data_IF_869746311211
#
_entry.id   IF_869746311211
#
_cell.length_a   1.000
_cell.length_b   1.000
_cell.length_c   1.000
_cell.angle_alpha   90.00
_cell.angle_beta   90.00
_cell.angle_gamma   90.00
#
_symmetry.space_group_name_H-M   'P 1'
#
loop_
_entity.id
_entity.type
_entity.pdbx_description
1 polymer ?
#
# COMPACT_ATOMS: atom_id res chain seq x y z
N UNK A 1 -13.09 -0.93 12.38
CA UNK A 1 -12.10 -1.60 12.31
C UNK A 1 -10.99 -1.48 13.64
N UNK A 2 -10.83 -1.66 14.92
CA UNK A 2 -9.63 -1.43 15.26
C UNK A 2 -8.29 -1.69 14.52
N UNK A 3 -6.88 -0.85 14.78
CA UNK A 3 -5.57 -1.75 14.14
C UNK A 3 -5.48 -2.91 14.77
N UNK A 4 -5.58 -3.26 15.69
CA UNK A 4 -5.65 -4.43 16.35
C UNK A 4 -6.03 -5.56 15.94
N UNK A 5 -7.35 -5.41 14.92
CA UNK A 5 -8.39 -6.27 15.08
C UNK A 5 -7.91 -6.52 13.48
N UNK A 6 -7.86 -4.89 12.63
CA UNK A 6 -7.41 -5.25 11.81
C UNK A 6 -6.05 -6.35 11.27
N UNK A 7 -5.06 -6.25 12.28
CA UNK A 7 -3.53 -6.52 12.15
C UNK A 7 -3.65 -8.10 12.50
N UNK A 8 -4.88 -8.94 13.50
CA UNK A 8 -5.27 -9.94 13.13
C UNK A 8 -5.78 -10.62 12.27
N UNK A 9 -6.64 -10.23 11.72
CA UNK A 9 -7.57 -10.73 10.65
C UNK A 9 -6.71 -10.97 9.04
N UNK A 10 -5.71 -9.73 9.02
CA UNK A 10 -4.80 -9.97 7.92
C UNK A 10 -3.30 -10.98 8.50
N UNK A 11 -2.95 -10.95 9.69
CA UNK A 11 -2.10 -12.30 9.78
C UNK A 11 -2.96 -13.50 9.44
N UNK A 12 -4.05 -13.75 10.11
CA UNK A 12 -4.38 -15.33 9.82
C UNK A 12 -5.15 -15.21 8.34
N UNK A 13 -5.61 -14.45 7.75
CA UNK A 13 -5.39 -14.06 5.96
C UNK A 13 -4.25 -14.95 5.47
N UNK A 14 -2.73 -14.11 5.68
CA UNK A 14 -1.85 -14.22 4.89
C UNK A 14 -0.95 -15.65 5.72
N UNK A 15 -1.29 -16.14 6.82
CA UNK A 15 -0.68 -17.04 7.41
C UNK A 15 -1.48 -18.58 6.90
N UNK A 16 -2.16 -18.20 6.02
CA UNK A 16 -3.53 -19.85 5.51
C UNK A 16 -3.50 -18.95 3.84
N UNK A 17 -2.87 -18.29 3.06
CA UNK A 17 -2.65 -18.11 1.74
C UNK A 17 -3.22 -16.91 0.83
N UNK A 18 -4.13 -16.46 1.89
CA UNK A 18 -4.94 -15.10 1.11
C UNK A 18 -4.08 -14.01 1.13
N UNK A 19 -4.61 -13.02 0.20
CA UNK A 19 -3.86 -11.68 -0.35
C UNK A 19 -5.01 -10.68 0.36
N UNK A 20 -4.60 -9.87 0.73
CA UNK A 20 -5.52 -8.38 1.34
C UNK A 20 -5.34 -7.47 0.56
N UNK A 21 -7.02 -6.75 0.22
CA UNK A 21 -7.15 -5.90 -0.58
C UNK A 21 -8.22 -4.57 -0.03
N UNK A 22 -8.17 -3.71 -0.04
CA UNK A 22 -9.19 -2.85 -0.01
C UNK A 22 -9.12 -2.10 1.30
N UNK A 23 -8.25 -1.60 2.03
CA UNK A 23 -8.12 -1.02 3.30
C UNK A 23 -8.26 -2.15 4.52
N UNK A 24 -7.85 -3.72 3.83
CA UNK A 24 -7.71 -4.36 5.22
C UNK A 24 -9.08 -5.20 5.68
N UNK A 25 -9.95 -4.83 4.31
CA UNK A 25 -11.46 -5.84 4.72
C UNK A 25 -11.72 -6.70 3.50
N UNK A 26 -11.44 -6.95 2.52
CA UNK A 26 -11.46 -7.90 0.87
C UNK A 26 -10.23 -8.82 1.04
N UNK A 27 -10.35 -9.87 1.36
CA UNK A 27 -9.60 -11.14 0.93
C UNK A 27 -8.99 -11.42 -0.22
N UNK A 28 -8.52 -12.15 -0.74
CA UNK A 28 -8.60 -12.78 -1.91
C UNK A 28 -7.35 -14.14 -1.88
N UNK A 29 -7.88 -15.22 -2.69
CA UNK A 29 -7.12 -16.45 -2.07
C UNK A 29 -6.81 -16.81 -4.28
N UNK A 30 -5.50 -16.86 -4.30
CA UNK A 30 -5.79 -18.04 -6.02
C UNK A 30 -5.58 -19.13 -5.42
N UNK A 31 -6.33 -19.57 -4.43
CA UNK A 31 -6.71 -21.21 -4.92
C UNK A 31 -8.95 -20.91 -4.62
N UNK A 32 -9.22 -20.04 -4.59
CA UNK A 32 -10.49 -19.65 -4.31
C UNK A 32 -11.68 -18.74 -5.21
N UNK A 33 -12.50 -18.82 -6.08
CA UNK A 33 -13.22 -18.48 -6.96
C UNK A 33 -13.56 -17.03 -6.50
N UNK A 34 -13.61 -16.49 -5.50
CA UNK A 34 -14.46 -15.72 -4.69
C UNK A 34 -13.42 -14.76 -3.78
N UNK A 35 -13.85 -13.75 -3.26
CA UNK A 35 -13.25 -12.64 -2.40
C UNK A 35 -14.02 -13.22 -0.72
N UNK A 36 -13.18 -12.88 0.41
CA UNK A 36 -13.94 -12.69 1.50
C UNK A 36 -14.20 -11.54 1.93
N UNK A 37 -15.04 -11.15 2.72
CA UNK A 37 -15.13 -9.74 2.55
C UNK A 37 -15.37 -9.55 4.14
N UNK A 38 -15.17 -9.09 4.96
CA UNK A 38 -15.01 -8.74 6.60
C UNK A 38 -15.35 -7.13 7.06
N UNK A 39 -16.63 -7.44 7.48
CA UNK A 39 -16.95 -6.03 8.23
C UNK A 39 -17.18 -5.88 9.67
N UNK A 40 -16.69 -5.23 10.64
CA UNK A 40 -16.33 -4.55 11.67
C UNK A 40 -17.78 -4.14 12.39
N UNK A 41 -18.73 -5.00 12.97
CA UNK A 41 -20.08 -4.59 13.76
C UNK A 41 -19.54 -4.01 15.02
N UNK A 42 -18.60 -3.56 15.51
CA UNK A 42 -18.38 -3.26 16.41
C UNK A 42 -17.92 -3.98 17.95
N UNK A 43 -19.10 -5.15 18.21
CA UNK A 43 -18.90 -6.58 18.92
C UNK A 43 -18.70 -7.59 18.54
N UNK A 44 -18.72 -7.95 16.72
CA UNK A 44 -18.60 -9.21 16.10
C UNK A 44 -17.68 -9.07 14.83
N UNK A 45 -17.41 -10.04 14.15
CA UNK A 45 -16.64 -9.74 12.63
C UNK A 45 -18.09 -10.43 11.88
N UNK A 46 -18.46 -9.68 10.71
CA UNK A 46 -18.97 -10.43 10.02
C UNK A 46 -17.97 -11.05 8.46
N UNK A 47 -18.37 -11.62 8.28
CA UNK A 47 -17.30 -12.53 7.08
C UNK A 47 -18.75 -13.10 6.35
N UNK A 48 -18.58 -12.35 4.73
CA UNK A 48 -19.37 -13.08 3.77
C UNK A 48 -18.52 -13.30 2.14
N UNK A 49 -18.92 -14.26 1.68
CA UNK A 49 -18.07 -14.74 0.59
C UNK A 49 -18.63 -13.52 -1.08
N UNK A 50 -18.00 -13.01 -1.68
CA UNK A 50 -18.72 -12.78 -2.68
C UNK A 50 -17.91 -13.27 -3.98
N UNK A 51 -18.96 -12.96 -4.85
CA UNK A 51 -18.52 -14.54 -6.15
C UNK A 51 -18.47 -16.01 -6.09
N UNK A 52 -19.07 -16.55 -5.10
CA UNK A 52 -18.83 -17.42 -4.88
C UNK A 52 -20.97 -18.07 -4.75
N UNK A 53 -21.01 -19.55 -4.75
CA UNK A 53 -22.21 -19.79 -4.06
C UNK A 53 -22.74 -19.44 -2.89
N UNK A 54 -23.84 -18.83 -2.88
CA UNK A 54 -24.64 -18.99 -1.38
C UNK A 54 -24.66 -20.49 -0.26
N UNK A 55 -23.92 -19.96 0.69
CA UNK A 55 -23.88 -21.27 2.05
C UNK A 55 -22.30 -21.43 1.95
N UNK A 56 -21.53 -21.63 1.16
CA UNK A 56 -20.09 -22.23 1.24
C UNK A 56 -19.54 -22.28 2.92
N UNK A 57 -19.65 -20.81 3.47
CA UNK A 57 -19.30 -20.48 4.93
C UNK A 57 -20.25 -21.22 5.91
N UNK A 58 -21.60 -21.07 5.85
CA UNK A 58 -22.40 -21.34 6.37
C UNK A 58 -22.47 -22.92 6.83
N UNK A 59 -22.24 -23.78 5.62
CA UNK A 59 -22.16 -25.00 5.75
C UNK A 59 -20.50 -25.82 6.47
N UNK A 60 -19.79 -24.75 5.95
CA UNK A 60 -18.38 -25.24 6.89
C UNK A 60 -18.33 -24.66 8.32
N UNK A 61 -19.04 -23.73 9.04
CA UNK A 61 -19.52 -22.99 10.31
C UNK A 61 -21.03 -22.82 10.90
N UNK A 62 -20.94 -23.79 10.73
CA UNK A 62 -23.05 -23.63 11.29
C UNK A 62 -23.17 -22.85 12.47
N UNK A 63 -22.14 -23.15 13.41
CA UNK A 63 -22.16 -22.36 14.62
C UNK A 63 -21.64 -20.35 14.77
N UNK A 64 -21.64 -20.45 13.87
CA UNK A 64 -21.76 -18.97 13.36
C UNK A 64 -22.41 -18.09 12.19
N UNK A 65 -23.05 -19.01 11.81
CA UNK A 65 -23.94 -18.49 10.67
C UNK A 65 -25.07 -18.05 10.72
N UNK A 66 -25.47 -17.08 9.95
CA UNK A 66 -25.87 -16.03 10.70
C UNK A 66 -27.47 -15.66 9.87
N UNK A 67 -27.44 -17.08 8.69
CA UNK A 67 -28.47 -17.36 8.02
C UNK A 67 -28.75 -16.91 6.46
N UNK A 68 -27.78 -15.76 6.18
CA UNK A 68 -27.87 -14.98 5.16
C UNK A 68 -26.64 -15.21 4.01
N UNK A 69 -26.02 -16.43 4.34
CA UNK A 69 -24.68 -16.83 3.67
C UNK A 69 -23.22 -16.18 4.37
N UNK A 70 -23.44 -15.24 5.14
CA UNK A 70 -22.53 -14.96 5.75
C UNK A 70 -21.93 -15.81 7.44
N UNK A 71 -20.89 -14.97 7.93
CA UNK A 71 -20.70 -15.50 9.19
C UNK A 71 -20.68 -14.32 10.30
N UNK A 72 -21.08 -14.99 11.73
CA UNK A 72 -20.73 -13.80 12.19
C UNK A 72 -19.89 -14.14 13.73
N UNK A 73 -19.03 -13.80 13.92
CA UNK A 73 -17.88 -14.00 14.54
C UNK A 73 -17.85 -13.24 15.89
N UNK A 74 -18.31 -13.09 17.31
CA UNK A 74 -18.44 -12.77 18.10
C UNK A 74 -16.92 -12.15 18.39
N UNK A 75 -16.82 -10.89 19.35
CA UNK A 75 -15.23 -10.68 19.90
C UNK A 75 -15.44 -9.59 20.66
N UNK A 76 -14.70 -9.86 22.10
CA UNK A 76 -15.02 -8.89 23.39
C UNK A 76 -13.98 -7.57 22.75
N UNK A 77 -14.10 -6.29 22.60
CA UNK A 77 -13.15 -5.48 22.33
C UNK A 77 -12.49 -5.35 23.21
N UNK A 78 -10.76 -5.12 23.00
CA UNK A 78 -9.86 -4.94 23.00
C UNK A 78 -9.06 -6.81 24.02
N UNK A 79 -9.97 -7.79 22.83
CA UNK A 79 -9.75 -8.76 23.81
C UNK A 79 -9.63 -10.02 22.52
N UNK A 80 -9.12 -9.29 21.19
CA UNK A 80 -9.44 -9.94 20.09
C UNK A 80 -8.43 -11.33 19.77
N UNK A 81 -7.77 -11.94 20.84
CA UNK A 81 -7.01 -13.06 20.54
C UNK A 81 -7.66 -13.93 20.35
N UNK A 82 -8.85 -14.33 21.29
CA UNK A 82 -9.85 -15.43 21.12
C UNK A 82 -10.50 -15.82 19.89
N UNK A 83 -10.46 -14.51 19.16
CA UNK A 83 -11.11 -14.91 17.85
C UNK A 83 -10.01 -15.11 16.50
N UNK A 84 -8.74 -15.28 17.06
CA UNK A 84 -7.57 -15.69 15.83
C UNK A 84 -8.19 -17.16 15.68
N UNK A 85 -8.08 -18.19 16.37
CA UNK A 85 -8.17 -19.51 16.14
C UNK A 85 -9.17 -20.01 15.06
N UNK A 86 -10.76 -19.38 15.45
CA UNK A 86 -11.80 -19.15 14.77
C UNK A 86 -11.45 -18.47 13.30
N UNK A 87 -10.92 -17.24 13.01
CA UNK A 87 -10.63 -16.62 11.74
C UNK A 87 -9.43 -18.02 11.10
N UNK A 88 -8.42 -18.14 11.66
CA UNK A 88 -7.52 -18.87 11.29
C UNK A 88 -8.46 -20.10 10.83
N UNK A 89 -8.92 -20.91 11.17
CA UNK A 89 -9.99 -21.81 10.31
C UNK A 89 -10.65 -21.71 9.99
N UNK A 90 -11.31 -20.55 9.57
CA UNK A 90 -12.24 -19.99 8.30
C UNK A 90 -11.44 -19.48 7.30
N UNK A 91 -10.59 -19.19 7.21
CA UNK A 91 -8.91 -19.03 5.98
C UNK A 91 -8.69 -20.07 5.64
N UNK A 92 -8.37 -21.01 6.30
CA UNK A 92 -7.50 -22.35 6.35
C UNK A 92 -8.52 -22.92 5.54
N UNK A 93 -9.86 -23.03 5.91
CA UNK A 93 -10.84 -24.57 4.99
C UNK A 93 -11.57 -23.71 4.29
N UNK A 94 -11.71 -22.17 4.31
CA UNK A 94 -11.88 -22.05 3.01
C UNK A 94 -11.20 -21.70 1.27
N UNK A 95 -9.88 -21.93 1.79
CA UNK A 95 -8.59 -21.88 1.00
C UNK A 95 -8.39 -23.52 0.42
N UNK A 96 -8.85 -24.30 1.12
CA UNK A 96 -8.90 -25.69 0.41
C UNK A 96 -9.98 -25.78 -0.59
N UNK A 97 -10.60 -25.29 -1.43
CA UNK A 97 -11.82 -25.20 -2.57
C UNK A 97 -10.88 -25.85 -3.57
N UNK A 98 -11.04 -26.36 -4.25
CA UNK A 98 -10.64 -27.27 -5.37
C UNK A 98 -10.36 -26.03 -6.67
N UNK A 99 -9.50 -26.27 -6.77
CA UNK A 99 -8.60 -24.89 -7.69
C UNK A 99 -9.27 -25.27 -8.57
N UNK A 100 -9.78 -24.11 -9.36
CA UNK A 100 -10.69 -23.64 -10.37
C UNK A 100 -9.53 -22.94 -10.96
N UNK A 101 -9.08 -23.16 -12.53
CA UNK A 101 -8.00 -22.38 -13.01
C UNK A 101 -8.05 -20.79 -12.86
N UNK A 102 -7.88 -19.82 -12.48
CA UNK A 102 -8.34 -18.14 -12.49
C UNK A 102 -8.57 -17.94 -13.69
N UNK A 103 -9.62 -16.62 -13.90
CA UNK A 103 -9.94 -16.37 -15.22
C UNK A 103 -8.92 -15.58 -15.22
N UNK A 104 -8.50 -14.76 -16.27
CA UNK A 104 -7.19 -13.57 -16.99
C UNK A 104 -7.52 -12.44 -15.81
N UNK A 105 -9.08 -12.39 -15.76
CA UNK A 105 -9.23 -10.66 -14.64
C UNK A 105 -8.67 -10.91 -13.25
N UNK A 106 -8.60 -12.59 -12.49
CA UNK A 106 -7.95 -12.23 -11.41
C UNK A 106 -6.33 -12.60 -11.38
N UNK A 107 -5.56 -12.81 -12.37
CA UNK A 107 -3.99 -12.62 -12.71
C UNK A 107 -3.49 -11.18 -12.93
N UNK A 108 -4.53 -9.83 -13.26
CA UNK A 108 -4.84 -8.85 -13.75
C UNK A 108 -4.86 -7.73 -11.88
N UNK A 109 -5.90 -8.48 -10.92
CA UNK A 109 -6.17 -8.19 -9.52
C UNK A 109 -5.21 -8.53 -9.48
N UNK A 110 -4.90 -9.90 -9.19
CA UNK A 110 -3.84 -10.00 -8.38
C UNK A 110 -2.15 -9.21 -7.80
N UNK A 111 -1.92 -9.05 -9.76
CA UNK A 111 -1.59 -7.57 -9.78
C UNK A 111 -1.40 -6.35 -9.36
N UNK A 112 -2.23 -5.99 -9.10
CA UNK A 112 -2.53 -4.71 -8.70
C UNK A 112 -2.54 -4.96 -7.08
N UNK A 113 -2.85 -6.55 -6.78
CA UNK A 113 -3.24 -6.09 -4.92
C UNK A 113 -1.57 -6.50 -4.61
N UNK A 114 -0.79 -7.35 -5.10
CA UNK A 114 1.17 -7.10 -4.59
C UNK A 114 1.41 -5.71 -5.08
N UNK A 115 0.77 -4.77 -5.91
CA UNK A 115 1.36 -3.30 -5.87
C UNK A 115 0.99 -2.91 -4.94
N UNK A 116 -0.60 -2.79 -4.52
CA UNK A 116 -0.62 -2.12 -3.04
C UNK A 116 0.33 -2.20 -2.37
N UNK A 117 -0.15 -3.82 -1.92
CA UNK A 117 0.56 -4.19 -0.41
C UNK A 117 1.82 -3.39 -0.42
N UNK A 118 3.16 -3.94 -1.54
CA UNK A 118 4.30 -3.27 -1.91
C UNK A 118 4.28 -1.63 -1.64
N UNK A 119 3.51 -1.16 -2.18
CA UNK A 119 3.70 0.34 -1.95
C UNK A 119 3.00 0.95 -0.39
N UNK A 120 2.30 0.05 0.24
CA UNK A 120 2.24 0.34 1.67
C UNK A 120 3.57 0.03 2.49
N UNK A 121 4.46 -0.82 2.25
CA UNK A 121 5.46 -1.62 3.19
C UNK A 121 6.46 -0.27 2.64
N UNK A 122 6.58 -0.12 1.64
CA UNK A 122 7.40 0.89 0.90
C UNK A 122 7.35 2.39 1.21
N UNK A 123 6.26 2.83 1.70
CA UNK A 123 5.89 4.20 2.12
C UNK A 123 5.81 4.16 4.11
N UNK A 124 6.00 2.86 4.52
CA UNK A 124 6.26 3.00 5.86
C UNK A 124 7.81 2.80 6.07
N UNK A 125 8.09 2.18 5.56
CA UNK A 125 10.30 2.28 4.86
C UNK A 125 10.38 3.43 5.23
N UNK A 126 9.98 4.18 3.92
CA UNK A 126 10.02 5.39 3.78
C UNK A 126 9.96 6.12 4.13
N UNK A 127 8.85 6.46 4.83
CA UNK A 127 8.56 7.42 5.90
C UNK A 127 9.68 7.32 7.18
N UNK A 128 9.47 6.47 7.23
CA UNK A 128 10.77 6.06 8.73
C UNK A 128 12.07 6.57 8.70
N UNK A 129 12.35 6.19 7.18
CA UNK A 129 14.18 6.87 7.17
C UNK A 129 13.84 8.12 6.89
N UNK A 130 12.89 8.47 6.68
CA UNK A 130 12.75 10.34 6.29
C UNK A 130 11.90 10.94 7.50
N UNK A 131 12.24 10.16 8.87
CA UNK A 131 11.28 11.11 10.09
C UNK A 131 10.11 11.09 10.11
N UNK A 132 9.02 10.50 9.02
CA UNK A 132 7.83 10.78 9.23
C UNK A 132 7.01 12.38 8.32
N UNK A 133 8.44 12.51 7.95
CA UNK A 133 8.57 14.63 7.11
C UNK A 133 8.71 14.47 6.35
N UNK A 134 7.98 15.81 5.21
CA UNK A 134 8.74 15.92 3.63
C UNK A 134 10.50 15.86 4.00
N UNK A 135 11.02 15.22 2.87
CA UNK A 135 12.23 15.84 3.42
C UNK A 135 13.13 16.91 2.72
N UNK A 136 12.26 17.94 1.81
CA UNK A 136 12.89 19.12 1.79
C UNK A 136 12.16 20.12 3.03
N UNK A 137 10.49 20.36 3.08
CA UNK A 137 10.04 20.89 4.05
C UNK A 137 10.01 20.94 5.33
N UNK A 138 10.02 19.39 5.59
CA UNK A 138 10.08 19.27 6.89
C UNK A 138 8.33 19.12 7.70
N UNK A 139 7.63 19.29 6.79
CA UNK A 139 6.13 19.08 7.00
C UNK A 139 5.97 17.41 7.49
N UNK A 140 5.23 17.62 8.41
CA UNK A 140 5.12 16.15 9.02
C UNK A 140 3.52 15.42 8.98
N UNK A 141 2.90 16.04 8.24
CA UNK A 141 1.65 15.57 8.13
C UNK A 141 0.92 14.89 7.09
N UNK A 142 0.68 13.19 7.63
CA UNK A 142 1.16 12.41 6.74
C UNK A 142 -0.10 12.07 5.95
N UNK A 143 -1.20 13.15 5.53
CA UNK A 143 -2.47 13.58 4.53
C UNK A 143 -1.73 14.46 3.37
N UNK A 144 -0.49 15.00 3.62
CA UNK A 144 -0.14 16.03 2.87
C UNK A 144 1.36 15.69 2.53
N UNK A 145 1.62 14.64 2.42
CA UNK A 145 2.53 13.88 2.56
C UNK A 145 2.51 12.53 1.36
N UNK A 146 3.61 12.37 -0.04
CA UNK A 146 3.58 11.45 -0.60
C UNK A 146 4.72 10.73 -0.65
N UNK A 147 5.02 9.10 -0.87
CA UNK A 147 5.95 8.27 -1.50
C UNK A 147 6.35 8.38 -2.20
N UNK A 148 6.91 9.67 -3.06
CA UNK A 148 7.83 9.69 -4.25
C UNK A 148 8.64 8.90 -5.05
N UNK A 149 8.74 8.42 -5.85
CA UNK A 149 9.62 7.90 -6.15
C UNK A 149 10.75 8.15 -7.25
N UNK A 150 11.91 7.45 -7.30
CA UNK A 150 13.20 8.46 -7.78
C UNK A 150 13.00 8.10 -9.47
N UNK A 151 13.18 6.67 -9.53
CA UNK A 151 12.85 5.66 -10.50
C UNK A 151 10.87 5.21 -10.45
N UNK A 152 10.35 5.82 -11.51
CA UNK A 152 9.05 5.50 -11.32
C UNK A 152 8.79 3.93 -11.23
N UNK A 153 7.37 3.58 -10.56
CA UNK A 153 6.78 2.45 -10.40
C UNK A 153 7.33 1.52 -11.70
N UNK A 154 6.90 1.61 -12.80
CA UNK A 154 6.79 1.41 -14.57
C UNK A 154 8.08 1.51 -14.95
N UNK A 155 8.99 1.70 -14.49
CA UNK A 155 10.64 1.92 -14.86
C UNK A 155 11.17 0.36 -14.10
N UNK A 156 10.68 0.59 -12.78
CA UNK A 156 11.87 -0.25 -11.70
C UNK A 156 11.56 -1.39 -11.93
N UNK A 157 12.07 -2.30 -11.54
CA UNK A 157 12.38 -3.75 -11.29
C UNK A 157 11.39 -3.65 -9.79
N UNK A 158 11.05 -5.34 -9.09
CA UNK A 158 10.14 -6.06 -8.01
C UNK A 158 11.31 -5.10 -6.79
N UNK A 159 12.21 -5.34 -7.07
CA UNK A 159 13.71 -4.82 -6.01
C UNK A 159 13.32 -3.47 -5.51
N UNK A 160 13.64 -2.72 -6.51
CA UNK A 160 13.77 -1.27 -6.62
C UNK A 160 12.10 -0.40 -6.25
N UNK A 161 11.07 -1.15 -7.04
CA UNK A 161 9.86 -0.14 -6.22
C UNK A 161 9.83 -0.49 -4.85
N UNK A 162 10.40 -1.44 -3.90
CA UNK A 162 10.00 -1.74 -2.81
C UNK A 162 11.50 -0.91 -1.46
N UNK A 163 12.13 -0.39 -2.65
CA UNK A 163 13.31 0.00 -2.26
C UNK A 163 13.39 1.50 -1.68
N UNK A 164 12.91 1.54 0.01
CA UNK A 164 13.10 3.04 0.62
C UNK A 164 14.38 3.98 0.09
N UNK A 165 14.91 3.80 -0.41
CA UNK A 165 15.97 4.60 -1.05
C UNK A 165 15.63 4.86 -2.42
N UNK A 166 14.62 4.70 -3.14
CA UNK A 166 13.93 4.48 -4.63
C UNK A 166 12.74 5.98 -4.52
N UNK A 167 13.08 6.85 -3.11
CA UNK A 167 12.34 8.19 -3.72
C UNK A 167 12.56 8.80 -2.29
N UNK A 168 11.89 9.73 -2.37
CA UNK A 168 11.43 10.82 -1.40
C UNK A 168 10.22 11.10 -0.46
N UNK A 169 10.12 11.38 0.89
CA UNK A 169 8.62 11.84 1.57
C UNK A 169 8.62 13.28 0.88
N UNK A 170 7.78 13.16 -0.01
CA UNK A 170 7.26 14.61 -0.61
C UNK A 170 6.11 15.49 0.17
N UNK A 171 5.75 16.69 -0.03
CA UNK A 171 4.56 17.34 0.14
C UNK A 171 3.75 17.40 -1.29
N UNK A 172 2.69 17.36 -1.61
CA UNK A 172 1.81 17.04 -2.67
C UNK A 172 2.40 17.91 -3.59
N UNK A 173 2.80 18.96 -3.30
CA UNK A 173 3.18 20.18 -4.73
C UNK A 173 4.38 19.92 -5.18
N UNK A 174 5.81 19.30 -4.35
CA UNK A 174 7.10 18.93 -4.81
C UNK A 174 6.73 17.54 -5.17
N UNK A 175 5.99 16.17 -4.53
CA UNK A 175 5.73 15.18 -5.82
C UNK A 175 5.45 15.40 -6.64
N UNK A 176 4.15 16.06 -7.06
CA UNK A 176 3.95 16.67 -8.71
C UNK A 176 5.20 16.65 -9.50
N UNK A 177 5.58 17.75 -9.28
CA UNK A 177 6.42 18.87 -9.49
C UNK A 177 7.58 17.67 -10.09
N UNK A 178 8.30 16.80 -8.98
CA UNK A 178 9.14 15.55 -9.29
C UNK A 178 8.81 14.75 -9.57
N UNK A 179 7.50 13.96 -9.74
CA UNK A 179 7.27 13.42 -10.62
C UNK A 179 6.93 13.67 -12.16
N UNK A 180 6.67 14.72 -12.33
CA UNK A 180 6.60 15.72 -13.73
C UNK A 180 8.39 15.94 -14.34
N UNK A 181 8.81 15.98 -13.58
CA UNK A 181 10.39 16.28 -13.89
C UNK A 181 10.83 17.93 -14.15
N UNK A 182 9.93 18.52 -13.53
CA UNK A 182 9.92 20.00 -13.22
C UNK A 182 10.79 20.11 -12.12
N UNK A 183 11.01 19.25 -11.27
CA UNK A 183 12.22 18.72 -10.41
C UNK A 183 13.26 17.93 -10.17
N UNK A 184 14.27 18.02 -9.45
CA UNK A 184 14.60 16.96 -8.75
C UNK A 184 16.37 17.46 -8.15
N UNK A 185 16.79 16.55 -8.09
CA UNK A 185 18.19 16.76 -6.92
C UNK A 185 19.35 16.26 -6.89
N UNK A 186 20.30 17.17 -6.83
CA UNK A 186 21.34 16.56 -7.24
C UNK A 186 22.12 15.59 -5.91
N UNK A 187 23.35 15.17 -6.04
CA UNK A 187 23.93 14.21 -5.26
C UNK A 187 24.34 14.96 -4.01
N UNK A 188 24.52 16.37 -3.96
CA UNK A 188 24.30 16.53 -2.63
C UNK A 188 23.08 16.74 -2.09
N UNK A 189 22.08 16.85 -2.84
CA UNK A 189 20.56 17.10 -2.15
C UNK A 189 20.25 18.12 -2.55
N UNK A 190 21.18 19.39 -3.30
CA UNK A 190 20.13 20.42 -3.65
C UNK A 190 19.04 20.25 -4.87
N UNK A 191 18.03 21.41 -4.55
CA UNK A 191 17.10 21.05 -5.94
C UNK A 191 17.48 21.56 -7.16
N UNK A 192 16.79 21.12 -8.25
CA UNK A 192 17.66 21.50 -9.57
C UNK A 192 16.39 22.13 -10.25
N UNK A 193 15.85 23.42 -10.93
CA UNK A 193 14.11 23.76 -11.18
C UNK A 193 14.87 23.37 -12.58
N UNK A 194 13.87 23.04 -13.49
CA UNK A 194 14.06 22.63 -14.92
C UNK A 194 13.77 23.86 -15.26
N UNK A 195 14.75 24.23 -16.29
CA UNK A 195 14.73 25.41 -17.49
C UNK A 195 13.69 25.56 -17.97
N UNK A 196 12.57 24.64 -18.33
CA UNK A 196 11.63 24.73 -19.19
C UNK A 196 10.13 25.11 -17.89
N UNK A 197 10.29 24.85 -16.94
CA UNK A 197 9.32 25.03 -15.83
C UNK A 197 9.06 27.02 -15.99
N UNK A 198 7.77 27.11 -16.02
CA UNK A 198 7.07 28.58 -16.25
C UNK A 198 7.77 29.31 -15.15
N UNK A 199 7.72 30.55 -15.06
CA UNK A 199 8.65 31.39 -14.09
C UNK A 199 7.23 31.88 -13.15
N UNK A 200 6.12 31.44 -13.44
CA UNK A 200 4.48 31.75 -12.67
C UNK A 200 4.72 30.20 -11.41
N UNK A 201 4.69 29.27 -12.12
CA UNK A 201 4.84 27.89 -11.34
C UNK A 201 5.99 28.12 -10.30
N UNK A 202 7.00 28.90 -10.49
CA UNK A 202 7.60 28.91 -9.18
C UNK A 202 7.25 29.96 -8.32
N UNK A 203 6.44 31.03 -8.60
CA UNK A 203 5.93 32.09 -7.40
C UNK A 203 5.03 31.03 -7.07
N UNK A 204 4.20 30.43 -7.74
CA UNK A 204 2.75 29.47 -7.18
C UNK A 204 3.13 28.43 -6.00
N UNK A 205 4.01 28.15 -6.59
CA UNK A 205 4.57 26.97 -5.34
C UNK A 205 5.83 27.15 -4.39
N UNK A 206 6.41 28.61 -4.27
CA UNK A 206 7.01 29.21 -3.57
C UNK A 206 8.34 27.99 -3.69
N UNK A 207 8.95 28.07 -4.94
CA UNK A 207 10.33 27.38 -5.32
C UNK A 207 10.99 28.18 -4.73
N UNK A 208 12.38 27.89 -4.20
CA UNK A 208 13.65 28.70 -4.33
C UNK A 208 14.99 27.58 -4.35
N UNK A 209 15.32 28.18 -5.85
CA UNK A 209 16.75 27.28 -6.33
C UNK A 209 17.94 27.41 -4.59
N UNK A 210 17.52 27.76 -3.40
CA UNK A 210 18.15 27.47 -2.93
C UNK A 210 17.66 26.48 -1.43
N UNK A 211 16.46 25.92 -2.00
CA UNK A 211 16.29 24.75 -1.37
C UNK A 211 17.40 23.48 -1.83
N UNK A 212 17.00 22.73 -0.57
CA UNK A 212 17.59 21.65 -0.49
C UNK A 212 16.78 20.39 0.56
N UNK A 213 17.49 18.88 0.10
CA UNK A 213 16.93 18.09 1.17
C UNK A 213 17.55 18.74 2.78
N UNK A 214 16.68 18.08 3.90
CA UNK A 214 16.94 18.36 4.64
C UNK A 214 18.06 17.56 5.33
N UNK A 215 18.53 16.62 4.87
CA UNK A 215 20.05 15.96 4.94
C UNK A 215 20.39 15.56 3.41
N UNK A 216 21.70 15.07 3.73
CA UNK A 216 22.23 14.71 2.30
C UNK A 216 21.59 13.19 1.67
N UNK A 217 21.49 12.96 0.25
CA UNK A 217 20.95 11.62 0.09
C UNK A 217 22.22 10.29 0.38
N UNK A 218 21.82 9.58 1.16
CA UNK A 218 22.07 8.29 1.45
C UNK A 218 23.00 7.71 0.11
N UNK A 219 23.97 7.31 -0.35
CA UNK A 219 24.63 6.53 -1.57
C UNK A 219 23.65 5.53 -1.74
N UNK A 220 22.94 4.86 -1.35
CA UNK A 220 21.77 4.26 -1.97
C UNK A 220 20.59 5.20 -2.70
N UNK A 221 20.50 6.31 -2.67
CA UNK A 221 19.40 7.20 -3.16
C UNK A 221 20.20 7.67 -4.98
N UNK A 222 21.90 7.61 -4.99
CA UNK A 222 21.89 8.36 -5.83
C UNK A 222 22.30 7.44 -7.35
N UNK A 223 22.14 6.29 -7.60
CA UNK A 223 21.44 5.38 -8.75
C UNK A 223 20.10 5.99 -8.84
N UNK A 224 19.36 5.82 -8.67
CA UNK A 224 17.95 6.55 -8.16
C UNK A 224 17.68 7.80 -9.14
N UNK A 225 18.66 8.99 -8.10
CA UNK A 225 18.44 10.18 -8.49
C UNK A 225 19.00 10.68 -9.78
N UNK A 226 20.45 9.62 -9.93
CA UNK A 226 20.76 9.62 -11.73
C UNK A 226 20.02 9.76 -12.97
N UNK A 227 19.53 8.26 -12.51
CA UNK A 227 18.10 7.65 -13.44
C UNK A 227 17.09 8.56 -13.82
N UNK A 228 17.06 9.72 -12.61
CA UNK A 228 15.46 10.16 -12.51
C UNK A 228 16.33 11.66 -13.18
N UNK A 229 17.24 11.91 -13.36
CA UNK A 229 17.73 13.15 -13.85
C UNK A 229 18.22 13.04 -15.30
N UNK A 230 18.49 11.72 -15.65
CA UNK A 230 18.81 11.11 -17.11
C UNK A 230 17.10 11.17 -17.88
N UNK A 231 16.07 10.19 -17.48
CA UNK A 231 15.13 10.08 -18.12
C UNK A 231 13.91 10.80 -17.70
N UNK A 232 13.73 11.39 -16.91
CA UNK A 232 12.28 12.32 -16.50
C UNK A 232 12.34 13.30 -16.06
N UNK A 233 13.66 14.13 -15.79
CA UNK A 233 14.07 15.48 -15.45
C UNK A 233 14.04 16.23 -16.78
N UNK A 234 13.31 17.30 -17.09
CA UNK A 234 12.94 18.30 -18.13
C UNK A 234 14.17 19.03 -18.49
N UNK A 235 15.44 19.03 -19.23
CA UNK A 235 16.88 19.69 -19.65
C UNK A 235 16.36 20.89 -20.53
N UNK A 236 15.06 20.60 -20.93
CA UNK A 236 14.85 21.52 -22.11
C UNK A 236 13.66 22.08 -22.27
#
# INVERSE_FOLDING_TARGET
MTSLLQALLEKAAFDNGWEIVENGRVFYSGRHPGALVATDLGRALQLEFVGTPENLLEVSFPALAAGDGSLVLPYEPGRFTAAVPALEAIFRTTAGGAAAEPPSVATERLATVKQRVGQADYREDLFSLWDGACAVTGLADPALLRASHAKPWRDATDAERLDPYNGFPLCIPLDALFDAGWITFSDDGAIALSPALDPEAVLVFALDPAQRLRRAPDSRHLPYLAWHREHIFRKS
#
